data_IF_179064020545
#
_entry.id   IF_179064020545
#
_cell.length_a   1.000
_cell.length_b   1.000
_cell.length_c   1.000
_cell.angle_alpha   90.00
_cell.angle_beta   90.00
_cell.angle_gamma   90.00
#
_symmetry.space_group_name_H-M   'P 1'
#
loop_
_entity.id
_entity.type
_entity.pdbx_description
1 polymer ?
#
# COMPACT_ATOMS: atom_id res chain seq x y z
N UNK A 1 73.66 -9.06 -137.17
CA UNK A 1 73.17 -7.69 -137.31
C UNK A 1 72.51 -7.38 -135.85
N UNK A 2 70.99 -7.49 -135.38
CA UNK A 2 70.40 -7.02 -133.97
C UNK A 2 70.99 -7.63 -132.89
N UNK A 3 72.30 -8.36 -132.58
CA UNK A 3 72.95 -8.68 -131.80
C UNK A 3 74.11 -7.74 -131.05
N UNK A 4 74.50 -7.11 -132.63
CA UNK A 4 76.26 -6.52 -132.59
C UNK A 4 75.66 -4.99 -132.10
N UNK A 5 74.02 -4.72 -132.94
CA UNK A 5 73.83 -2.92 -132.37
C UNK A 5 73.44 -2.85 -131.15
N UNK A 6 72.70 -3.97 -130.28
CA UNK A 6 72.30 -4.00 -128.68
C UNK A 6 73.80 -3.93 -128.24
N UNK A 7 74.56 -4.34 -128.65
CA UNK A 7 76.16 -3.93 -127.55
C UNK A 7 76.37 -2.81 -127.82
N UNK A 8 76.42 -2.49 -129.55
CA UNK A 8 76.97 -0.95 -129.03
C UNK A 8 75.87 0.20 -128.63
N UNK A 9 74.90 -0.20 -128.72
CA UNK A 9 73.56 0.72 -127.92
C UNK A 9 74.01 0.75 -126.50
N UNK A 10 74.13 -0.61 -125.88
CA UNK A 10 74.52 -0.73 -124.45
C UNK A 10 76.05 0.07 -123.92
N UNK A 11 77.05 -0.03 -125.00
CA UNK A 11 78.09 0.61 -124.82
C UNK A 11 78.09 2.08 -124.67
N UNK A 12 77.07 2.96 -125.71
CA UNK A 12 76.59 4.35 -125.72
C UNK A 12 75.83 4.19 -124.12
N UNK A 13 74.39 3.22 -123.75
CA UNK A 13 74.37 3.81 -122.63
C UNK A 13 75.56 3.78 -121.50
N UNK A 14 76.34 2.78 -121.24
CA UNK A 14 77.12 2.88 -120.44
C UNK A 14 78.23 4.46 -120.10
N UNK A 15 78.49 4.36 -121.32
CA UNK A 15 79.77 5.61 -121.23
C UNK A 15 78.47 6.77 -121.49
N UNK A 16 77.23 6.68 -121.69
CA UNK A 16 76.29 8.52 -121.15
C UNK A 16 76.32 8.15 -119.70
N UNK A 17 75.88 6.83 -119.28
CA UNK A 17 75.62 6.85 -117.64
C UNK A 17 77.19 7.59 -116.86
N UNK A 18 78.55 6.85 -117.47
CA UNK A 18 79.81 7.25 -116.28
C UNK A 18 79.74 9.23 -117.14
N UNK A 19 79.65 9.26 -118.09
CA UNK A 19 79.45 10.79 -118.74
C UNK A 19 78.50 11.52 -117.60
N UNK A 20 77.58 11.38 -117.18
CA UNK A 20 76.73 11.76 -116.35
C UNK A 20 76.85 11.88 -114.88
N UNK A 21 77.70 10.85 -114.68
CA UNK A 21 78.26 10.54 -113.18
C UNK A 21 79.25 11.69 -113.30
N UNK A 22 80.07 11.83 -114.15
CA UNK A 22 81.03 12.39 -114.20
C UNK A 22 80.73 14.28 -114.15
N UNK A 23 79.85 14.50 -114.93
CA UNK A 23 79.33 15.62 -115.01
C UNK A 23 78.38 16.15 -113.71
N UNK A 24 78.06 15.19 -113.02
CA UNK A 24 77.42 15.30 -111.42
C UNK A 24 77.95 15.60 -110.64
N UNK A 25 79.17 14.62 -110.55
CA UNK A 25 80.82 14.87 -109.56
C UNK A 25 81.54 16.22 -109.89
N UNK A 26 81.59 16.95 -111.13
CA UNK A 26 82.07 17.80 -111.34
C UNK A 26 81.23 19.17 -110.85
N UNK A 27 79.30 19.02 -111.04
CA UNK A 27 78.79 20.13 -110.55
C UNK A 27 78.74 20.03 -108.75
N UNK A 28 78.73 18.61 -108.43
CA UNK A 28 79.27 18.57 -106.86
C UNK A 28 80.05 19.70 -106.26
N UNK A 29 81.40 19.30 -107.26
CA UNK A 29 82.81 19.70 -106.68
C UNK A 29 82.67 21.35 -106.89
N UNK A 30 82.10 21.72 -107.88
CA UNK A 30 82.23 22.82 -108.57
C UNK A 30 81.22 23.92 -107.67
N UNK A 31 79.73 23.15 -107.02
CA UNK A 31 79.01 23.54 -105.85
C UNK A 31 79.90 23.79 -104.55
N UNK A 32 80.45 22.87 -104.06
CA UNK A 32 81.48 22.74 -102.93
C UNK A 32 82.49 24.04 -103.06
N UNK A 33 83.38 24.22 -104.26
CA UNK A 33 84.72 25.13 -104.25
C UNK A 33 83.56 26.42 -104.05
N UNK A 34 82.40 27.07 -104.76
CA UNK A 34 81.92 28.10 -104.53
C UNK A 34 81.35 28.34 -103.04
N UNK A 35 81.02 27.21 -102.46
CA UNK A 35 80.47 27.43 -100.76
C UNK A 35 81.40 27.69 -100.23
N UNK A 36 83.06 27.23 -100.65
CA UNK A 36 84.02 27.37 -99.90
C UNK A 36 84.54 28.90 -99.83
N UNK A 37 84.73 29.28 -101.19
CA UNK A 37 84.75 30.86 -101.40
C UNK A 37 84.13 31.42 -100.61
N UNK A 38 82.86 31.62 -100.45
CA UNK A 38 81.89 32.29 -99.74
C UNK A 38 82.25 32.02 -98.01
N UNK A 39 82.28 30.96 -97.82
CA UNK A 39 82.59 31.02 -96.29
C UNK A 39 84.33 31.48 -96.00
N UNK A 40 85.50 31.62 -97.14
CA UNK A 40 86.39 32.49 -97.08
C UNK A 40 86.03 33.37 -96.70
N UNK A 41 85.04 34.17 -97.28
CA UNK A 41 85.03 35.65 -97.81
C UNK A 41 84.73 36.01 -96.56
N UNK A 42 83.41 35.37 -96.16
CA UNK A 42 83.20 35.55 -94.79
C UNK A 42 83.56 35.94 -93.30
N UNK A 43 84.58 35.00 -93.61
CA UNK A 43 85.62 34.76 -92.25
C UNK A 43 86.32 36.15 -92.57
N UNK A 44 86.86 36.40 -93.26
CA UNK A 44 87.88 37.30 -93.94
C UNK A 44 87.16 38.77 -93.36
N UNK A 45 85.56 38.78 -93.57
CA UNK A 45 85.04 40.06 -93.17
C UNK A 45 84.41 40.53 -91.79
N UNK A 46 84.51 38.78 -91.11
CA UNK A 46 84.34 38.70 -89.70
C UNK A 46 85.98 39.25 -89.30
N UNK A 47 86.79 38.72 -89.53
CA UNK A 47 87.97 39.29 -88.80
C UNK A 47 88.03 40.83 -88.96
N UNK A 48 88.14 41.16 -90.22
CA UNK A 48 87.52 42.90 -90.08
C UNK A 48 86.81 43.47 -88.92
N UNK A 49 86.10 43.08 -88.94
CA UNK A 49 84.98 43.66 -88.10
C UNK A 49 85.40 43.44 -86.50
N UNK A 50 86.33 42.34 -85.98
CA UNK A 50 86.38 42.29 -85.12
C UNK A 50 88.14 43.46 -84.23
N UNK A 51 89.29 43.02 -85.23
CA UNK A 51 89.89 44.23 -85.23
C UNK A 51 89.39 45.56 -85.30
N UNK A 52 88.26 46.04 -86.01
CA UNK A 52 87.66 47.00 -85.53
C UNK A 52 87.29 47.28 -84.23
N UNK A 53 86.45 46.52 -83.58
CA UNK A 53 86.13 46.41 -82.53
C UNK A 53 87.41 46.65 -81.25
N UNK A 54 88.16 45.91 -81.31
CA UNK A 54 89.54 45.82 -80.48
C UNK A 54 90.25 47.42 -80.72
N UNK A 55 90.47 48.16 -82.07
CA UNK A 55 91.32 49.20 -81.92
C UNK A 55 89.95 50.57 -81.75
N UNK A 56 88.30 50.27 -81.51
CA UNK A 56 87.44 50.87 -80.91
C UNK A 56 87.76 51.00 -79.41
N UNK A 57 87.81 49.69 -79.13
CA UNK A 57 88.00 49.56 -77.26
C UNK A 57 88.84 50.22 -76.80
N UNK A 58 90.78 49.93 -77.74
CA UNK A 58 91.69 50.60 -76.75
C UNK A 58 91.84 51.67 -77.31
N UNK A 59 90.77 52.19 -78.27
CA UNK A 59 90.94 54.23 -78.28
C UNK A 59 89.53 54.41 -76.97
N UNK A 60 89.18 54.02 -76.66
CA UNK A 60 87.96 54.53 -75.49
C UNK A 60 88.54 54.08 -73.98
N UNK A 61 89.89 53.23 -73.44
CA UNK A 61 90.59 53.30 -72.88
C UNK A 61 91.71 54.45 -72.94
N UNK A 62 92.44 54.61 -74.28
CA UNK A 62 93.24 55.58 -74.34
C UNK A 62 92.52 56.95 -74.11
N UNK A 63 91.14 57.13 -74.38
CA UNK A 63 90.08 58.37 -74.03
C UNK A 63 90.50 58.23 -72.50
N UNK A 64 89.91 57.47 -72.01
CA UNK A 64 89.83 57.67 -70.40
C UNK A 64 90.84 57.74 -69.75
N UNK A 65 92.28 57.41 -69.96
CA UNK A 65 93.78 57.48 -69.66
C UNK A 65 93.93 58.81 -69.80
N UNK A 66 93.13 59.68 -71.29
CA UNK A 66 93.73 61.29 -71.49
C UNK A 66 92.90 61.88 -70.69
N UNK A 67 91.69 61.85 -70.17
CA UNK A 67 90.94 62.34 -69.51
C UNK A 67 91.16 62.41 -67.59
N UNK A 68 92.20 61.07 -67.81
CA UNK A 68 92.49 61.23 -65.81
C UNK A 68 94.11 61.99 -65.89
N UNK A 69 94.61 62.97 -67.21
CA UNK A 69 95.62 63.69 -66.82
C UNK A 69 95.08 65.25 -66.90
N UNK A 70 94.31 65.40 -66.75
CA UNK A 70 93.52 66.80 -66.49
C UNK A 70 93.67 66.92 -65.15
N UNK A 71 94.30 67.49 -64.57
CA UNK A 71 94.75 68.11 -63.39
C UNK A 71 92.93 68.53 -62.40
N UNK A 72 91.92 69.00 -62.91
CA UNK A 72 90.73 69.24 -62.54
C UNK A 72 89.96 68.26 -61.89
N UNK A 73 90.29 67.05 -62.50
CA UNK A 73 89.24 65.34 -62.42
C UNK A 73 89.94 64.90 -61.37
N UNK A 74 89.61 64.20 -60.03
CA UNK A 74 90.17 63.10 -58.90
C UNK A 74 90.47 61.81 -60.03
N UNK A 75 91.01 61.09 -59.59
CA UNK A 75 91.35 59.80 -59.94
C UNK A 75 89.99 58.90 -59.86
N UNK A 76 90.22 58.13 -60.88
CA UNK A 76 88.79 57.25 -60.83
C UNK A 76 88.76 56.44 -59.67
N UNK A 77 89.67 55.57 -59.25
CA UNK A 77 89.52 55.07 -57.88
C UNK A 77 89.14 55.71 -56.72
N UNK A 78 89.38 57.11 -56.57
CA UNK A 78 88.37 57.79 -55.50
C UNK A 78 87.13 58.20 -56.01
N UNK A 79 86.41 58.00 -56.95
CA UNK A 79 85.02 58.18 -57.23
C UNK A 79 84.46 57.01 -56.91
N UNK A 80 85.49 55.46 -57.57
CA UNK A 80 85.08 54.35 -57.32
C UNK A 80 84.71 53.99 -55.81
N UNK A 81 85.55 54.20 -55.36
CA UNK A 81 85.82 53.49 -53.75
C UNK A 81 84.68 53.85 -52.86
N UNK A 82 83.80 54.86 -52.55
CA UNK A 82 83.01 55.76 -51.85
C UNK A 82 82.29 54.46 -52.32
N UNK A 83 81.52 54.27 -53.64
CA UNK A 83 80.89 53.64 -54.23
C UNK A 83 80.26 52.18 -53.69
N UNK A 84 82.17 51.58 -54.04
CA UNK A 84 82.27 49.96 -53.51
C UNK A 84 81.97 49.93 -52.24
N UNK A 85 81.77 50.93 -51.42
CA UNK A 85 81.88 50.90 -50.18
C UNK A 85 80.40 50.81 -49.61
N UNK A 86 79.69 51.53 -50.07
CA UNK A 86 78.09 51.67 -50.01
C UNK A 86 77.65 50.06 -50.88
N UNK A 87 78.11 49.88 -51.71
CA UNK A 87 77.54 48.78 -52.13
C UNK A 87 77.95 47.11 -51.70
N UNK A 88 78.92 47.43 -50.96
CA UNK A 88 79.61 46.61 -50.00
C UNK A 88 79.18 46.87 -48.27
N UNK A 89 78.63 47.37 -48.27
CA UNK A 89 76.90 48.09 -46.47
C UNK A 89 75.73 47.63 -47.63
N UNK A 90 75.48 47.88 -48.73
CA UNK A 90 74.08 47.34 -49.28
C UNK A 90 73.95 45.62 -49.30
N UNK A 91 75.29 45.07 -50.22
CA UNK A 91 75.56 43.59 -49.85
C UNK A 91 75.37 43.17 -48.24
N UNK A 92 75.68 43.66 -47.14
CA UNK A 92 75.19 43.24 -45.90
C UNK A 92 74.34 43.34 -45.23
N UNK A 93 73.40 44.60 -45.69
CA UNK A 93 72.38 44.28 -45.12
C UNK A 93 71.07 44.05 -46.13
N UNK A 94 71.67 43.20 -47.26
CA UNK A 94 70.50 42.37 -48.23
C UNK A 94 70.71 40.99 -47.08
N UNK A 95 71.78 40.76 -46.80
CA UNK A 95 72.66 39.46 -46.09
C UNK A 95 71.84 39.08 -44.46
N UNK A 96 71.67 40.72 -43.94
CA UNK A 96 71.05 40.48 -42.75
C UNK A 96 69.13 40.39 -43.02
N UNK A 97 69.19 41.33 -43.53
CA UNK A 97 67.56 41.22 -44.17
C UNK A 97 67.16 39.64 -44.38
N UNK A 98 68.00 38.64 -45.01
CA UNK A 98 67.22 37.42 -45.70
C UNK A 98 67.75 36.68 -44.67
N UNK A 99 68.29 36.96 -43.42
CA UNK A 99 68.84 35.96 -42.21
C UNK A 99 67.22 36.66 -41.23
N UNK A 100 66.96 37.62 -41.44
CA UNK A 100 65.86 38.43 -40.43
C UNK A 100 64.87 37.62 -41.55
N UNK A 101 64.32 37.69 -42.25
CA UNK A 101 63.44 36.64 -42.82
C UNK A 101 63.14 35.33 -42.84
N UNK A 102 63.79 34.68 -42.68
CA UNK A 102 64.26 33.03 -42.22
C UNK A 102 64.37 32.85 -40.86
N UNK A 103 64.34 33.80 -40.10
CA UNK A 103 64.22 34.07 -38.89
C UNK A 103 62.52 34.03 -38.53
N UNK A 104 61.60 34.86 -39.20
CA UNK A 104 60.39 35.40 -39.32
C UNK A 104 59.29 33.85 -39.92
N UNK A 105 60.36 33.30 -41.00
CA UNK A 105 59.35 32.13 -41.18
C UNK A 105 59.71 30.74 -40.37
N UNK A 106 60.71 30.64 -39.38
CA UNK A 106 60.56 30.24 -38.49
C UNK A 106 59.63 29.95 -37.00
N UNK A 107 59.56 31.30 -36.93
CA UNK A 107 58.71 32.23 -35.92
C UNK A 107 57.12 32.13 -36.60
N UNK A 108 57.08 32.46 -37.79
CA UNK A 108 55.57 31.76 -38.47
C UNK A 108 55.47 30.41 -38.42
N UNK A 109 56.00 29.31 -38.67
CA UNK A 109 55.99 28.30 -38.64
C UNK A 109 55.66 27.39 -37.25
N UNK A 110 56.67 28.09 -36.04
CA UNK A 110 56.66 28.08 -35.00
C UNK A 110 54.77 28.17 -34.27
N UNK A 111 54.69 29.38 -34.79
CA UNK A 111 53.30 30.32 -34.07
C UNK A 111 52.17 28.94 -35.06
N UNK A 112 52.13 28.68 -36.00
CA UNK A 112 51.39 28.06 -36.82
C UNK A 112 51.15 27.01 -36.20
N UNK A 113 52.44 25.85 -35.87
CA UNK A 113 52.10 24.62 -34.78
C UNK A 113 51.53 24.71 -33.39
N UNK A 114 51.70 25.59 -32.95
CA UNK A 114 51.44 26.12 -31.46
C UNK A 114 49.73 26.58 -31.60
N UNK A 115 49.51 27.08 -32.77
CA UNK A 115 47.84 27.56 -32.82
C UNK A 115 47.15 26.01 -33.09
N UNK A 116 47.82 25.57 -33.99
CA UNK A 116 47.26 24.11 -33.72
C UNK A 116 47.19 23.08 -33.05
N UNK A 117 47.91 23.07 -31.89
CA UNK A 117 48.11 22.35 -30.67
C UNK A 117 47.17 23.16 -29.49
N UNK A 118 46.92 24.59 -29.56
CA UNK A 118 46.01 25.16 -29.23
C UNK A 118 44.68 24.73 -29.43
N UNK A 119 44.33 24.97 -30.99
CA UNK A 119 43.00 23.97 -31.64
C UNK A 119 42.75 22.93 -30.84
N UNK A 120 43.45 21.62 -31.31
CA UNK A 120 43.56 20.51 -30.43
C UNK A 120 42.74 20.10 -29.12
N UNK A 121 43.40 21.37 -28.49
CA UNK A 121 43.06 21.32 -26.83
C UNK A 121 41.38 21.92 -26.55
N UNK A 122 41.26 22.74 -27.05
CA UNK A 122 40.04 23.29 -27.61
C UNK A 122 39.03 22.17 -27.76
N UNK A 123 38.94 21.89 -29.36
CA UNK A 123 38.29 20.94 -29.60
C UNK A 123 38.64 19.50 -28.57
N UNK A 124 39.34 19.10 -27.72
CA UNK A 124 39.37 18.10 -26.35
C UNK A 124 38.36 18.32 -25.63
N UNK A 125 38.61 19.55 -24.97
CA UNK A 125 37.99 20.24 -23.99
C UNK A 125 35.83 21.12 -24.53
N UNK A 126 36.01 20.90 -25.74
CA UNK A 126 34.58 21.15 -26.14
C UNK A 126 33.63 19.62 -26.36
N UNK A 127 34.66 18.53 -26.56
CA UNK A 127 34.15 17.23 -26.75
C UNK A 127 33.52 16.80 -24.97
N UNK A 128 34.84 17.33 -24.17
CA UNK A 128 34.24 16.78 -22.46
C UNK A 128 33.37 17.83 -22.03
N UNK A 129 33.17 19.13 -22.32
CA UNK A 129 31.92 19.77 -21.90
C UNK A 129 30.75 18.59 -22.00
N UNK A 130 30.28 18.90 -23.71
CA UNK A 130 29.61 18.02 -24.27
C UNK A 130 29.00 16.74 -24.02
N UNK A 131 29.74 15.94 -22.86
CA UNK A 131 30.25 15.02 -22.18
C UNK A 131 29.63 15.14 -20.87
N UNK A 132 30.15 16.79 -20.26
CA UNK A 132 29.46 16.73 -18.93
C UNK A 132 28.01 17.48 -19.12
N UNK A 133 27.48 17.73 -19.99
CA UNK A 133 26.03 18.09 -20.36
C UNK A 133 25.25 17.27 -20.39
N UNK A 134 25.66 16.02 -21.30
CA UNK A 134 24.93 14.66 -21.11
C UNK A 134 24.77 14.44 -19.76
N UNK A 135 26.21 13.71 -19.03
CA UNK A 135 25.93 13.67 -17.62
C UNK A 135 25.26 14.46 -16.88
N UNK A 136 24.87 15.49 -17.52
CA UNK A 136 24.20 16.45 -16.31
C UNK A 136 22.53 15.96 -16.59
N UNK A 137 22.08 15.77 -17.74
CA UNK A 137 20.95 15.89 -17.99
C UNK A 137 20.36 14.55 -17.42
N UNK A 138 21.29 13.14 -17.67
CA UNK A 138 21.45 11.83 -17.18
C UNK A 138 20.88 12.10 -15.21
N UNK A 139 21.80 12.83 -15.24
CA UNK A 139 21.74 13.15 -13.59
C UNK A 139 20.50 13.72 -12.93
N UNK A 140 19.48 14.50 -13.80
CA UNK A 140 18.43 15.41 -13.55
C UNK A 140 17.45 14.50 -13.93
N UNK A 141 17.78 13.75 -14.81
CA UNK A 141 16.58 12.50 -15.36
C UNK A 141 16.61 11.50 -13.83
N UNK A 142 17.80 11.07 -13.79
CA UNK A 142 17.85 10.17 -12.89
C UNK A 142 16.93 10.52 -11.09
N UNK A 143 16.83 11.79 -10.96
CA UNK A 143 16.91 12.72 -9.82
C UNK A 143 14.97 12.48 -10.07
N UNK A 144 14.39 12.99 -10.79
CA UNK A 144 13.22 12.77 -11.01
C UNK A 144 12.45 11.19 -10.81
N UNK A 145 13.11 10.54 -11.96
CA UNK A 145 12.68 8.96 -11.25
C UNK A 145 12.48 8.56 -9.62
N UNK A 146 14.05 8.63 -9.18
CA UNK A 146 14.14 9.21 -7.45
C UNK A 146 13.10 9.38 -6.88
N UNK A 147 12.44 10.93 -7.42
CA UNK A 147 11.41 11.66 -6.88
C UNK A 147 10.04 10.79 -6.81
N UNK A 148 9.72 10.38 -8.25
CA UNK A 148 8.47 9.14 -8.38
C UNK A 148 8.52 8.28 -7.48
N UNK A 149 9.11 7.47 -7.69
CA UNK A 149 9.84 6.08 -7.18
C UNK A 149 9.65 6.42 -5.24
N UNK A 150 9.58 7.80 -4.56
CA UNK A 150 9.59 8.12 -3.26
C UNK A 150 7.73 8.44 -3.34
N UNK A 151 7.24 8.81 -4.40
CA UNK A 151 5.99 9.66 -4.00
C UNK A 151 5.22 7.77 -4.57
N UNK A 152 5.25 7.32 -5.46
CA UNK A 152 4.95 5.95 -5.19
C UNK A 152 4.98 5.13 -3.93
N UNK A 153 6.00 5.03 -3.22
CA UNK A 153 6.13 4.11 -1.88
C UNK A 153 5.11 4.82 -1.09
N UNK A 154 5.45 6.54 -1.07
CA UNK A 154 4.53 7.03 0.12
C UNK A 154 2.90 6.80 -0.45
N UNK A 155 2.37 6.25 -1.59
CA UNK A 155 1.61 6.11 -2.22
C UNK A 155 1.18 4.94 -1.60
N UNK A 156 1.81 3.45 -2.22
CA UNK A 156 1.73 2.00 -1.46
C UNK A 156 1.57 2.07 0.19
N UNK A 157 2.52 2.97 0.92
CA UNK A 157 2.62 2.97 2.60
C UNK A 157 1.21 3.80 2.77
N UNK A 158 0.74 4.30 2.26
CA UNK A 158 -0.69 5.17 2.72
C UNK A 158 -1.90 4.05 2.44
N UNK A 159 -1.70 3.45 0.98
CA UNK A 159 -2.80 2.27 0.80
C UNK A 159 -2.99 1.01 1.71
N UNK A 160 -1.32 0.81 2.11
CA UNK A 160 -1.63 -0.15 2.97
C UNK A 160 -1.98 0.05 4.20
N UNK A 161 -1.48 1.05 4.75
CA UNK A 161 -2.25 1.47 5.72
C UNK A 161 -4.25 1.37 5.86
N UNK A 162 -4.70 1.98 4.64
CA UNK A 162 -5.71 1.59 4.73
C UNK A 162 -6.34 0.23 4.52
N UNK A 163 -5.61 -0.59 3.96
CA UNK A 163 -5.91 -2.08 3.98
C UNK A 163 -6.08 -2.76 5.25
N UNK A 164 -5.04 -2.47 6.12
CA UNK A 164 -4.74 -2.99 7.58
C UNK A 164 -5.98 -2.47 8.42
N UNK A 165 -6.33 -1.19 8.55
CA UNK A 165 -7.12 -0.66 9.02
C UNK A 165 -8.68 -1.29 8.59
N UNK A 166 -8.74 -1.15 7.19
CA UNK A 166 -10.53 -2.12 6.54
C UNK A 166 -10.24 -3.65 7.06
N UNK A 167 -9.12 -4.19 7.20
CA UNK A 167 -8.69 -5.79 7.82
C UNK A 167 -9.02 -5.50 9.17
N UNK A 168 -8.48 -4.52 9.98
CA UNK A 168 -8.55 -4.51 11.38
C UNK A 168 -10.34 -4.57 11.80
N UNK A 169 -10.93 -3.71 11.30
CA UNK A 169 -12.08 -3.16 11.20
C UNK A 169 -13.20 -4.84 10.65
N UNK A 170 -12.86 -5.73 9.78
CA UNK A 170 -13.31 -7.04 9.53
C UNK A 170 -13.62 -7.89 10.44
N UNK A 171 -11.93 -7.59 11.17
CA UNK A 171 -11.97 -8.86 11.96
C UNK A 171 -12.67 -8.19 13.81
N UNK A 172 -13.02 -7.44 13.71
CA UNK A 172 -13.71 -6.63 15.10
C UNK A 172 -15.38 -7.31 14.95
N UNK A 173 -15.75 -7.09 13.30
CA UNK A 173 -16.98 -7.34 13.06
C UNK A 173 -17.79 -9.19 13.10
N UNK A 174 -16.32 -9.55 12.68
CA UNK A 174 -16.06 -11.16 12.75
C UNK A 174 -16.39 -11.84 14.10
N UNK A 175 -15.55 -10.65 15.23
CA UNK A 175 -15.30 -11.08 16.77
C UNK A 175 -16.86 -10.83 17.57
N UNK A 176 -17.54 -9.53 16.73
CA UNK A 176 -18.88 -9.23 17.25
C UNK A 176 -20.28 -10.35 16.92
N UNK A 177 -20.06 -10.65 15.36
CA UNK A 177 -20.53 -12.20 14.64
C UNK A 177 -20.32 -13.03 15.84
N UNK A 178 -19.23 -13.81 16.26
CA UNK A 178 -19.24 -14.85 17.17
C UNK A 178 -19.55 -15.03 18.42
N UNK A 179 -19.44 -13.68 18.96
CA UNK A 179 -20.23 -13.20 20.25
C UNK A 179 -22.07 -13.46 20.00
N UNK A 180 -22.54 -12.68 18.86
CA UNK A 180 -23.67 -12.70 19.04
C UNK A 180 -24.08 -14.68 18.78
N UNK A 181 -23.56 -15.02 17.78
CA UNK A 181 -24.03 -16.22 17.67
C UNK A 181 -23.55 -17.47 19.32
N UNK A 182 -22.55 -17.47 19.86
CA UNK A 182 -22.48 -17.64 21.49
C UNK A 182 -23.56 -16.87 21.57
N UNK A 183 -24.47 -15.81 21.81
CA UNK A 183 -25.44 -15.53 22.42
C UNK A 183 -26.64 -16.62 22.29
N UNK A 184 -26.99 -16.38 20.50
CA UNK A 184 -27.57 -16.86 20.17
C UNK A 184 -28.27 -18.30 20.44
N UNK A 185 -26.98 -19.16 20.84
CA UNK A 185 -26.56 -20.33 20.98
C UNK A 185 -27.35 -20.79 22.97
N UNK A 186 -26.92 -20.01 23.37
CA UNK A 186 -27.38 -19.78 24.50
C UNK A 186 -28.48 -19.66 24.94
N UNK A 187 -29.22 -18.62 24.51
CA UNK A 187 -30.50 -18.60 24.21
C UNK A 187 -31.37 -19.60 23.82
N UNK A 188 -30.79 -20.08 22.39
CA UNK A 188 -31.95 -21.48 21.89
C UNK A 188 -31.37 -22.40 22.49
N UNK A 189 -30.58 -22.87 23.59
CA UNK A 189 -30.72 -23.77 25.05
C UNK A 189 -31.70 -23.53 25.77
N UNK A 190 -32.01 -22.38 26.31
CA UNK A 190 -32.56 -21.65 26.84
C UNK A 190 -34.38 -22.36 26.66
N UNK A 191 -34.58 -22.00 25.77
CA UNK A 191 -35.99 -22.36 24.57
C UNK A 191 -35.96 -23.33 24.92
N UNK A 192 -35.16 -24.53 24.07
CA UNK A 192 -35.11 -26.05 24.31
C UNK A 192 -35.55 -26.44 25.71
N UNK A 193 -35.07 -25.94 27.13
CA UNK A 193 -35.32 -26.20 28.19
C UNK A 193 -36.48 -26.03 29.03
N UNK A 194 -36.92 -24.79 28.23
CA UNK A 194 -38.26 -24.25 28.90
C UNK A 194 -39.12 -25.10 28.41
N UNK A 195 -38.84 -25.50 27.07
CA UNK A 195 -39.92 -26.00 26.31
C UNK A 195 -40.24 -27.31 26.83
N UNK A 196 -39.10 -27.99 27.39
CA UNK A 196 -38.99 -29.70 28.18
C UNK A 196 -39.47 -29.58 28.97
N UNK A 197 -39.37 -28.45 30.20
CA UNK A 197 -40.37 -28.25 31.24
C UNK A 197 -41.88 -27.67 31.12
N UNK A 198 -42.33 -27.57 29.61
CA UNK A 198 -43.63 -26.88 29.44
C UNK A 198 -44.01 -28.37 29.11
N UNK A 199 -43.35 -29.27 28.79
CA UNK A 199 -43.97 -31.13 28.53
C UNK A 199 -44.16 -31.77 29.70
N UNK A 200 -43.17 -31.81 30.12
CA UNK A 200 -43.50 -32.03 32.04
C UNK A 200 -44.33 -31.58 32.92
N UNK A 201 -44.74 -30.44 32.58
CA UNK A 201 -45.79 -29.84 33.23
C UNK A 201 -47.33 -30.07 32.69
N UNK A 202 -47.01 -30.27 31.33
CA UNK A 202 -48.41 -30.75 30.12
C UNK A 202 -48.50 -32.15 30.94
N UNK A 203 -47.54 -33.08 31.51
CA UNK A 203 -47.74 -34.53 31.28
C UNK A 203 -48.14 -34.83 32.78
N UNK A 204 -47.41 -33.90 34.40
CA UNK A 204 -48.22 -33.48 35.22
C UNK A 204 -49.48 -33.10 35.63
N UNK A 205 -50.41 -32.36 34.44
CA UNK A 205 -51.43 -31.54 34.56
C UNK A 205 -52.08 -32.97 34.21
N UNK A 206 -51.68 -33.60 33.20
CA UNK A 206 -52.65 -34.54 32.49
C UNK A 206 -53.00 -36.04 33.72
N UNK A 207 -52.05 -36.36 34.19
CA UNK A 207 -51.89 -37.05 35.61
C UNK A 207 -52.81 -36.49 36.80
N UNK A 208 -52.92 -35.45 36.99
CA UNK A 208 -53.58 -34.80 37.56
C UNK A 208 -55.09 -34.03 37.35
N UNK A 209 -55.27 -34.49 35.97
CA UNK A 209 -56.51 -34.12 35.49
C UNK A 209 -57.51 -35.34 35.27
N UNK A 210 -56.91 -36.66 35.42
CA UNK A 210 -57.13 -37.86 35.57
C UNK A 210 -57.87 -38.09 37.38
N UNK A 211 -56.06 -37.96 38.13
CA UNK A 211 -56.48 -38.12 39.51
C UNK A 211 -58.11 -37.17 40.18
N UNK A 212 -57.98 -36.14 39.58
CA UNK A 212 -59.19 -35.80 39.85
C UNK A 212 -60.64 -35.84 39.14
N UNK A 213 -60.56 -36.34 37.99
CA UNK A 213 -61.92 -37.35 37.49
C UNK A 213 -61.87 -38.26 38.34
N UNK A 214 -61.10 -39.28 38.31
CA UNK A 214 -61.06 -40.49 39.87
C UNK A 214 -61.84 -40.15 41.12
N UNK A 215 -61.33 -38.79 41.51
CA UNK A 215 -61.81 -38.39 43.07
C UNK A 215 -63.22 -37.67 42.94
N UNK A 216 -63.23 -37.24 41.49
CA UNK A 216 -64.85 -36.58 41.53
C UNK A 216 -65.91 -38.02 41.41
N UNK A 217 -65.30 -38.95 40.89
CA UNK A 217 -66.28 -40.46 40.87
C UNK A 217 -66.30 -40.71 41.99
N UNK A 218 -65.26 -40.38 43.50
CA UNK A 218 -65.22 -41.10 44.23
C UNK A 218 -66.17 -40.60 45.08
N UNK A 219 -65.82 -39.07 44.98
CA UNK A 219 -66.93 -38.11 45.46
C UNK A 219 -68.27 -38.38 45.75
N UNK A 220 -68.74 -38.27 44.29
CA UNK A 220 -69.98 -38.44 43.74
C UNK A 220 -70.46 -40.21 44.36
N UNK A 221 -69.78 -41.32 44.86
CA UNK A 221 -70.38 -42.41 45.03
C UNK A 221 -70.41 -42.26 46.67
N UNK A 222 -69.76 -41.41 47.13
CA UNK A 222 -69.61 -40.95 48.64
C UNK A 222 -71.24 -40.34 48.74
N UNK A 223 -71.13 -39.05 48.39
CA UNK A 223 -72.37 -38.14 47.92
C UNK A 223 -73.63 -38.99 48.21
N UNK A 224 -73.71 -39.91 46.98
CA UNK A 224 -74.87 -41.21 47.05
C UNK A 224 -75.09 -41.82 48.19
N UNK A 225 -73.80 -42.51 48.54
CA UNK A 225 -74.16 -43.22 49.79
C UNK A 225 -74.86 -42.62 51.16
N UNK A 226 -74.10 -41.33 51.24
CA UNK A 226 -74.70 -40.13 52.27
C UNK A 226 -76.02 -40.40 52.13
N UNK A 227 -76.27 -39.78 50.95
CA UNK A 227 -77.75 -38.76 50.43
C UNK A 227 -78.38 -40.17 50.40
N UNK A 228 -78.25 -41.50 50.65
CA UNK A 228 -79.22 -42.77 50.70
C UNK A 228 -79.28 -42.91 52.00
N UNK A 229 -78.60 -42.93 53.08
CA UNK A 229 -78.54 -42.61 54.53
C UNK A 229 -79.25 -41.72 55.14
N UNK A 230 -79.64 -40.29 54.56
CA UNK A 230 -80.75 -39.51 55.04
C UNK A 230 -81.55 -39.54 54.09
N UNK A 231 -82.68 -40.47 53.62
CA UNK A 231 -83.59 -40.79 53.10
C UNK A 231 -84.88 -41.17 54.35
N UNK A 232 -85.97 -40.39 54.33
CA UNK A 232 -87.38 -41.00 55.22
C UNK A 232 -87.83 -42.77 54.75
N UNK A 233 -88.47 -43.16 55.18
CA UNK A 233 -89.09 -44.72 55.29
C UNK A 233 -90.17 -44.57 53.68
N UNK A 234 -90.03 -43.16 53.13
CA UNK A 234 -90.54 -43.52 51.63
C UNK A 234 -89.47 -43.35 50.50
N UNK A 235 -88.15 -43.73 51.05
CA UNK A 235 -87.53 -43.24 50.07
C UNK A 235 -87.09 -41.57 49.67
N UNK A 236 -87.36 -40.94 50.39
CA UNK A 236 -87.11 -39.37 49.76
C UNK A 236 -85.74 -39.29 50.70
N UNK A 237 -85.79 -38.38 50.28
CA UNK A 237 -84.19 -37.28 51.39
C UNK A 237 -84.94 -35.83 51.98
N UNK A 238 -84.78 -35.75 53.28
CA UNK A 238 -85.30 -34.85 54.22
C UNK A 238 -84.84 -33.73 52.84
N UNK A 239 -85.86 -32.48 52.68
CA UNK A 239 -85.82 -31.22 52.29
C UNK A 239 -85.25 -29.88 53.07
N UNK A 240 -84.07 -29.71 52.61
CA UNK A 240 -82.94 -28.51 53.41
C UNK A 240 -84.00 -27.65 54.33
N UNK A 241 -84.81 -27.31 53.59
CA UNK A 241 -85.78 -26.36 54.19
C UNK A 241 -86.21 -26.72 55.29
N UNK A 242 -86.73 -28.00 55.46
CA UNK A 242 -87.28 -28.92 56.54
C UNK A 242 -86.58 -28.85 57.52
N UNK A 243 -85.45 -29.59 57.51
CA UNK A 243 -84.47 -29.85 57.58
C UNK A 243 -83.68 -28.57 58.69
N UNK A 244 -83.51 -27.41 58.19
CA UNK A 244 -83.76 -26.17 58.99
C UNK A 244 -83.92 -25.64 59.73
N UNK A 245 -85.35 -26.38 59.48
CA UNK A 245 -86.51 -25.65 60.05
C UNK A 245 -86.74 -26.84 61.01
N UNK A 246 -86.63 -27.83 61.46
CA UNK A 246 -86.74 -28.71 62.29
C UNK A 246 -85.57 -28.72 63.30
N UNK A 247 -84.26 -28.48 62.73
CA UNK A 247 -83.15 -28.36 63.64
C UNK A 247 -83.63 -26.80 64.31
N UNK A 248 -83.79 -25.83 63.88
CA UNK A 248 -84.43 -24.64 64.45
C UNK A 248 -84.99 -24.61 65.86
N UNK A 249 -86.02 -25.52 65.71
CA UNK A 249 -87.47 -26.57 66.62
C UNK A 249 -86.63 -27.22 67.72
N UNK A 250 -85.87 -27.68 66.68
CA UNK A 250 -84.87 -29.08 68.18
C UNK A 250 -84.01 -27.80 69.07
N UNK A 251 -83.71 -26.93 68.51
CA UNK A 251 -82.75 -25.96 69.14
C UNK A 251 -83.13 -25.37 70.33
N UNK A 252 -84.42 -24.51 69.83
CA UNK A 252 -86.02 -23.52 70.85
C UNK A 252 -86.28 -24.53 71.53
N UNK A 253 -86.25 -25.92 71.87
CA UNK A 253 -86.90 -27.06 72.64
C UNK A 253 -85.56 -27.20 73.83
N UNK A 254 -84.51 -27.29 73.10
CA UNK A 254 -83.35 -27.15 73.73
C UNK A 254 -82.90 -26.09 74.86
N UNK A 255 -83.04 -24.73 74.14
CA UNK A 255 -82.87 -24.12 74.95
C UNK A 255 -84.13 -23.73 76.08
N UNK A 256 -85.29 -23.96 75.48
CA UNK A 256 -86.50 -23.91 76.68
C UNK A 256 -86.43 -25.32 77.99
N UNK A 257 -85.89 -26.04 77.15
CA UNK A 257 -85.12 -27.23 78.50
C UNK A 257 -84.09 -26.84 79.39
N UNK A 258 -83.18 -25.90 78.99
CA UNK A 258 -82.23 -25.15 79.58
C UNK A 258 -82.97 -24.33 80.37
N UNK A 259 -83.98 -23.10 80.02
CA UNK A 259 -84.76 -22.49 80.42
C UNK A 259 -85.57 -22.86 82.47
N UNK A 260 -86.34 -24.64 81.61
CA UNK A 260 -87.08 -24.76 82.49
C UNK A 260 -85.89 -25.43 83.73
N UNK A 261 -84.71 -25.56 83.50
CA UNK A 261 -83.64 -26.65 84.01
C UNK A 261 -83.07 -25.53 85.19
N UNK A 262 -82.85 -23.99 84.90
CA UNK A 262 -82.37 -22.89 85.73
C UNK A 262 -83.85 -22.41 86.31
N UNK A 263 -85.10 -22.71 86.09
CA UNK A 263 -86.11 -22.26 87.00
C UNK A 263 -86.51 -23.52 88.29
N UNK A 264 -86.04 -24.72 87.64
CA UNK A 264 -85.93 -25.78 88.75
C UNK A 264 -85.28 -26.10 89.75
N UNK A 265 -83.70 -25.33 89.10
CA UNK A 265 -82.55 -25.22 90.27
C UNK A 265 -82.88 -23.92 91.22
N UNK A 266 -83.78 -23.15 90.67
CA UNK A 266 -83.75 -22.04 91.44
C UNK A 266 -85.01 -22.27 92.75
N UNK A 267 -85.97 -22.91 91.83
CA UNK A 267 -86.78 -23.59 93.03
C UNK A 267 -86.40 -24.34 93.85
N UNK A 268 -85.66 -25.18 93.84
CA UNK A 268 -84.78 -26.43 94.44
C UNK A 268 -84.10 -25.98 95.56
N UNK A 269 -83.00 -24.41 95.22
CA UNK A 269 -82.79 -24.00 96.05
C UNK A 269 -82.97 -23.26 97.07
N UNK A 270 -84.43 -22.38 96.08
CA UNK A 270 -85.59 -21.90 97.33
C UNK A 270 -85.86 -22.46 98.67
N UNK A 271 -86.08 -24.20 98.33
CA UNK A 271 -86.78 -24.98 98.78
C UNK A 271 -85.54 -25.71 99.87
N UNK A 272 -84.29 -25.49 99.90
CA UNK A 272 -83.31 -26.04 100.48
C UNK A 272 -83.22 -24.62 101.42
N UNK A 273 -83.60 -23.50 101.41
CA UNK A 273 -83.29 -22.56 102.30
C UNK A 273 -84.37 -22.53 103.06
N UNK A 274 -85.94 -22.95 102.75
CA UNK A 274 -86.97 -23.07 103.34
C UNK A 274 -86.85 -24.49 104.45
N UNK A 275 -85.87 -25.56 103.76
CA UNK A 275 -85.48 -26.71 104.54
C UNK A 275 -84.93 -26.20 105.60
N UNK A 276 -83.78 -25.82 105.80
CA UNK A 276 -82.98 -25.11 106.49
C UNK A 276 -83.61 -24.51 107.50
N UNK A 277 -84.88 -23.72 106.87
CA UNK A 277 -85.43 -22.23 107.79
C UNK A 277 -86.32 -23.72 109.08
N UNK A 278 -86.83 -24.52 108.74
CA UNK A 278 -87.79 -25.23 109.13
C UNK A 278 -86.18 -26.10 110.24
N UNK A 279 -85.85 -26.87 109.44
CA UNK A 279 -84.89 -27.65 110.42
C UNK A 279 -84.01 -26.67 111.98
N UNK A 280 -83.91 -25.32 111.56
CA UNK A 280 -83.91 -23.99 112.71
C UNK A 280 -84.99 -24.45 113.33
N UNK A 281 -85.74 -24.30 112.92
CA UNK A 281 -87.58 -24.03 113.70
C UNK A 281 -87.51 -25.78 114.53
N UNK A 282 -87.08 -26.59 113.89
CA UNK A 282 -87.36 -27.94 114.76
C UNK A 282 -86.50 -28.06 115.89
N UNK A 283 -85.19 -28.14 115.79
CA UNK A 283 -84.28 -27.99 116.68
C UNK A 283 -84.31 -27.11 117.56
N UNK A 284 -85.66 -25.42 117.42
CA UNK A 284 -85.68 -24.75 118.71
C UNK A 284 -87.03 -25.74 119.26
N UNK A 285 -87.50 -26.11 118.89
CA UNK A 285 -88.72 -27.39 119.69
C UNK A 285 -87.93 -28.54 120.30
N UNK A 286 -86.85 -29.28 119.37
CA UNK A 286 -86.11 -30.10 120.27
C UNK A 286 -85.69 -29.67 121.85
N UNK A 287 -84.71 -28.18 121.70
CA UNK A 287 -84.32 -27.73 122.80
C UNK A 287 -85.18 -27.29 123.61
N UNK A 288 -86.61 -27.35 123.50
CA UNK A 288 -87.91 -26.92 124.02
C UNK A 288 -88.13 -27.91 124.89
N UNK A 289 -88.04 -29.63 124.23
CA UNK A 289 -88.33 -30.57 124.93
C UNK A 289 -87.39 -31.13 125.18
N UNK A 290 -86.42 -31.41 124.94
CA UNK A 290 -85.24 -31.40 126.72
C UNK A 290 -84.85 -30.86 127.68
N UNK A 291 -85.92 -29.40 127.99
CA UNK A 291 -86.38 -29.07 129.24
C UNK A 291 -86.88 -30.43 130.18
N UNK A 292 -87.34 -31.27 129.47
CA UNK A 292 -87.82 -32.11 130.56
C UNK A 292 -87.34 -33.89 129.95
N UNK A 293 -87.18 -34.48 131.37
CA UNK A 293 -86.40 -35.34 131.32
C UNK A 293 -84.67 -35.36 131.14
N UNK A 294 -83.93 -35.23 131.97
CA UNK A 294 -82.36 -34.57 132.46
C UNK A 294 -81.35 -35.16 131.45
N UNK A 295 -80.34 -34.69 130.74
CA UNK A 295 -79.29 -35.59 130.75
C UNK A 295 -77.86 -34.68 129.85
N UNK A 296 -76.60 -34.62 130.70
CA UNK A 296 -75.24 -34.88 129.90
C UNK A 296 -75.03 -32.85 130.22
N UNK A 297 -74.99 -32.34 131.30
CA UNK A 297 -74.03 -31.58 131.38
C UNK A 297 -73.16 -30.15 130.14
N UNK A 298 -73.54 -29.00 130.35
CA UNK A 298 -73.06 -27.80 129.67
C UNK A 298 -70.92 -27.73 129.65
N UNK A 299 -70.86 -27.44 128.64
CA UNK A 299 -69.98 -26.09 128.03
C UNK A 299 -68.42 -25.92 129.01
N UNK A 300 -67.63 -24.96 128.73
CA UNK A 300 -67.50 -24.08 127.78
C UNK A 300 -66.31 -24.31 126.56
N UNK A 301 -66.18 -23.35 125.61
CA UNK A 301 -66.38 -22.31 124.79
C UNK A 301 -66.26 -22.63 123.84
N UNK A 302 -65.84 -21.85 122.04
CA UNK A 302 -64.59 -21.28 122.93
C UNK A 302 -64.22 -20.82 121.11
N UNK A 303 -64.08 -19.52 121.04
CA UNK A 303 -63.93 -18.75 119.52
C UNK A 303 -62.47 -18.61 119.72
N UNK A 304 -61.64 -19.23 118.15
CA UNK A 304 -61.29 -17.98 117.12
C UNK A 304 -60.05 -18.50 115.96
N UNK A 305 -60.08 -18.02 115.13
CA UNK A 305 -58.77 -17.64 114.03
C UNK A 305 -58.22 -18.90 113.56
N UNK A 306 -58.16 -19.38 112.40
CA UNK A 306 -57.19 -19.91 112.02
C UNK A 306 -57.24 -19.52 110.32
N UNK A 307 -56.00 -18.10 110.26
CA UNK A 307 -55.97 -17.64 108.68
C UNK A 307 -54.54 -18.62 108.52
N UNK A 308 -54.51 -19.36 107.60
CA UNK A 308 -53.60 -20.21 106.89
C UNK A 308 -53.52 -19.73 105.45
N UNK A 309 -51.96 -19.59 104.64
CA UNK A 309 -51.85 -18.12 104.20
C UNK A 309 -51.57 -18.07 102.68
N UNK A 310 -51.13 -16.86 102.47
CA UNK A 310 -50.28 -16.56 101.28
C UNK A 310 -50.93 -16.49 99.77
N UNK A 311 -51.71 -14.94 99.68
CA UNK A 311 -51.64 -14.29 98.44
C UNK A 311 -50.10 -14.00 97.92
N UNK A 312 -50.21 -14.84 96.58
CA UNK A 312 -48.94 -14.34 95.80
C UNK A 312 -49.02 -14.16 94.73
N UNK A 313 -49.17 -13.13 93.74
CA UNK A 313 -49.26 -12.77 92.60
C UNK A 313 -48.67 -13.33 91.62
N UNK A 314 -48.72 -13.93 90.65
CA UNK A 314 -47.80 -14.19 89.28
C UNK A 314 -48.24 -15.17 88.52
N UNK A 315 -49.15 -15.08 87.66
CA UNK A 315 -49.13 -16.06 86.48
C UNK A 315 -49.14 -14.96 85.10
N UNK A 316 -48.41 -15.37 84.18
CA UNK A 316 -47.26 -16.45 83.69
C UNK A 316 -48.13 -17.68 83.42
N UNK A 317 -47.77 -18.36 82.45
CA UNK A 317 -47.86 -19.39 81.82
C UNK A 317 -48.92 -19.42 80.68
N UNK A 318 -48.20 -20.04 79.54
CA UNK A 318 -49.60 -19.80 78.03
C UNK A 318 -50.87 -21.32 78.04
N UNK A 319 -51.09 -21.43 77.21
CA UNK A 319 -51.66 -21.64 76.40
C UNK A 319 -52.00 -21.89 74.88
N UNK A 320 -51.85 -22.94 74.18
CA UNK A 320 -51.63 -23.07 72.58
C UNK A 320 -52.33 -23.78 71.70
N UNK A 321 -53.14 -22.64 70.57
CA UNK A 321 -53.94 -23.44 70.05
C UNK A 321 -53.05 -22.32 68.74
N UNK A 322 -52.61 -23.39 67.70
CA UNK A 322 -52.75 -24.01 66.47
C UNK A 322 -53.31 -23.48 64.72
N UNK A 323 -52.73 -23.30 64.28
CA UNK A 323 -52.98 -23.78 62.66
C UNK A 323 -53.31 -23.02 62.01
N UNK A 324 -53.14 -22.50 60.64
CA UNK A 324 -53.36 -22.71 59.31
C UNK A 324 -54.60 -21.89 58.77
N UNK A 325 -53.72 -21.04 57.68
CA UNK A 325 -54.28 -21.08 56.06
C UNK A 325 -55.58 -20.52 56.24
N UNK A 326 -55.42 -19.35 54.91
CA UNK A 326 -55.19 -19.05 53.47
C UNK A 326 -55.87 -18.20 53.19
N UNK A 327 -55.16 -17.69 51.92
CA UNK A 327 -55.84 -17.00 50.83
C UNK A 327 -56.86 -16.43 50.97
N UNK A 328 -56.71 -14.71 50.48
CA UNK A 328 -57.95 -13.89 49.89
C UNK A 328 -57.41 -12.85 48.61
N UNK A 329 -57.86 -12.54 47.12
CA UNK A 329 -57.26 -11.49 46.36
C UNK A 329 -58.09 -10.14 46.72
N UNK A 330 -57.21 -9.35 46.16
CA UNK A 330 -57.80 -8.02 45.38
C UNK A 330 -58.78 -7.05 45.83
N UNK A 331 -59.32 -6.03 44.93
CA UNK A 331 -58.75 -5.32 44.19
C UNK A 331 -58.40 -3.56 43.93
N UNK A 332 -57.82 -3.27 43.14
CA UNK A 332 -58.10 -2.03 41.61
C UNK A 332 -58.16 -0.52 42.58
N UNK A 333 -57.76 0.36 41.66
CA UNK A 333 -57.99 1.69 41.55
C UNK A 333 -57.49 3.23 42.47
N UNK A 334 -56.52 3.48 41.39
CA UNK A 334 -56.66 5.00 41.72
C UNK A 334 -57.75 5.92 41.21
N UNK A 335 -58.25 6.88 41.54
CA UNK A 335 -56.55 8.44 41.40
C UNK A 335 -56.83 9.73 42.26
N UNK A 336 -56.09 10.93 41.75
CA UNK A 336 -55.19 11.42 41.43
C UNK A 336 -54.54 12.71 42.28
N UNK A 337 -53.98 13.51 41.81
CA UNK A 337 -53.84 14.76 42.04
C UNK A 337 -53.34 15.16 43.44
N UNK A 338 -52.74 16.78 43.53
CA UNK A 338 -52.28 17.71 42.79
C UNK A 338 -50.87 18.28 44.74
N UNK A 339 -50.26 19.28 44.49
CA UNK A 339 -49.25 19.83 43.28
C UNK A 339 -48.22 20.98 44.47
N UNK A 340 -46.53 20.51 43.08
CA UNK A 340 -45.76 21.41 43.63
C UNK A 340 -44.88 21.01 44.56
N UNK A 341 -43.47 21.23 44.55
CA UNK A 341 -42.91 22.52 44.30
C UNK A 341 -41.09 21.67 44.22
N UNK A 342 -40.14 21.97 43.23
CA UNK A 342 -38.94 22.42 43.27
C UNK A 342 -37.90 21.66 44.29
N UNK A 343 -36.41 21.34 44.12
CA UNK A 343 -35.84 20.80 42.41
C UNK A 343 -34.48 19.88 42.73
N UNK A 344 -33.65 19.60 42.17
CA UNK A 344 -33.45 19.27 40.97
C UNK A 344 -32.59 18.48 40.82
N UNK A 345 -31.89 18.25 39.26
CA UNK A 345 -30.83 17.46 39.09
C UNK A 345 -30.27 15.63 39.22
N UNK A 346 -29.67 14.85 38.24
CA UNK A 346 -29.75 14.84 37.06
C UNK A 346 -29.90 14.12 36.70
N UNK A 347 -30.28 14.36 34.86
CA UNK A 347 -30.67 12.83 33.60
C UNK A 347 -29.63 12.82 32.47
N UNK A 348 -28.92 11.61 31.71
CA UNK A 348 -28.14 11.41 30.80
C UNK A 348 -28.86 12.48 30.05
N UNK A 349 -27.16 12.24 28.82
CA UNK A 349 -26.62 12.23 27.72
C UNK A 349 -27.52 13.11 26.35
N UNK A 350 -26.60 13.49 25.74
CA UNK A 350 -27.58 13.85 24.14
C UNK A 350 -27.76 14.52 23.78
N UNK A 351 -27.30 15.60 22.85
CA UNK A 351 -27.13 16.11 21.50
C UNK A 351 -26.85 17.07 20.79
N UNK A 352 -25.85 16.96 19.56
CA UNK A 352 -25.19 18.34 18.45
C UNK A 352 -25.71 19.53 18.98
N UNK A 353 -24.68 20.57 19.09
CA UNK A 353 -25.08 21.81 18.25
C UNK A 353 -24.22 23.30 18.79
N UNK A 354 -23.64 23.67 18.20
CA UNK A 354 -23.27 25.19 18.01
C UNK A 354 -22.33 25.65 18.79
N UNK A 355 -21.14 26.63 18.52
CA UNK A 355 -20.28 27.78 18.60
C UNK A 355 -19.31 27.90 19.75
N UNK A 356 -17.93 27.80 18.83
CA UNK A 356 -17.24 29.33 19.09
C UNK A 356 -16.85 29.24 20.76
N UNK A 357 -15.35 29.33 21.09
CA UNK A 357 -14.23 30.08 21.20
C UNK A 357 -13.09 29.13 21.74
N UNK A 358 -11.70 30.45 21.23
CA UNK A 358 -10.38 30.15 21.34
C UNK A 358 -9.92 29.00 20.42
N UNK A 359 -8.64 28.79 19.87
CA UNK A 359 -7.17 29.25 20.11
C UNK A 359 -6.61 29.77 18.95
N UNK A 360 -5.42 30.81 18.80
CA UNK A 360 -4.40 30.77 18.15
C UNK A 360 -4.74 31.23 16.61
N UNK A 361 -3.48 31.55 16.41
CA UNK A 361 -2.49 31.41 15.23
C UNK A 361 -2.43 31.63 13.30
N UNK A 362 -2.68 32.89 13.37
CA UNK A 362 -2.21 34.11 12.82
C UNK A 362 -1.45 33.63 10.92
N UNK A 363 -1.74 34.28 9.74
CA UNK A 363 -1.12 34.42 8.23
C UNK A 363 -1.57 34.00 7.69
N UNK A 364 -2.72 34.39 6.54
CA UNK A 364 -2.47 34.94 5.11
C UNK A 364 -1.90 34.20 4.34
N UNK A 365 -3.11 33.86 3.56
CA UNK A 365 -2.58 33.69 2.08
C UNK A 365 -4.10 33.51 1.24
N UNK A 366 -4.10 34.46 0.80
CA UNK A 366 -4.93 34.80 -0.76
C UNK A 366 -4.51 35.44 -1.91
N UNK A 367 -4.15 35.09 -2.77
CA UNK A 367 -4.43 35.66 -4.14
C UNK A 367 -4.77 35.31 -5.61
N UNK A 368 -5.86 34.82 -5.34
CA UNK A 368 -6.75 35.30 -6.96
C UNK A 368 -6.79 34.13 -7.93
N UNK A 369 -8.04 33.73 -8.44
CA UNK A 369 -8.41 32.90 -9.42
C UNK A 369 -8.20 33.50 -10.66
N UNK A 370 -7.67 32.71 -11.96
CA UNK A 370 -7.99 32.89 -13.17
C UNK A 370 -7.44 31.74 -14.30
N UNK A 371 -7.31 31.01 -15.15
CA UNK A 371 -9.01 30.47 -15.70
C UNK A 371 -8.52 29.46 -17.09
N UNK A 372 -9.64 28.77 -17.53
CA UNK A 372 -9.71 28.12 -18.91
C UNK A 372 -8.51 27.00 -19.27
N UNK A 373 -9.40 25.68 -19.99
CA UNK A 373 -8.89 25.07 -21.06
C UNK A 373 -7.46 24.53 -21.56
N UNK A 374 -8.10 23.49 -22.62
CA UNK A 374 -7.63 22.35 -23.27
C UNK A 374 -6.96 21.74 -22.51
N UNK A 375 -7.92 20.28 -22.70
CA UNK A 375 -8.14 19.00 -23.81
C UNK A 375 -6.90 18.28 -23.74
N UNK A 376 -7.46 16.85 -23.42
CA UNK A 376 -6.37 15.58 -23.44
C UNK A 376 -6.62 15.27 -24.89
N UNK A 377 -6.13 14.23 -25.84
CA UNK A 377 -6.12 12.87 -25.26
C UNK A 377 -5.11 11.87 -25.14
N UNK A 378 -5.83 10.68 -24.94
CA UNK A 378 -4.40 10.06 -25.11
C UNK A 378 -3.12 9.59 -26.45
N UNK A 379 -2.39 8.69 -25.79
CA UNK A 379 -1.03 8.19 -26.11
C UNK A 379 -1.59 7.05 -27.79
N UNK A 380 -1.15 7.08 -28.28
CA UNK A 380 -0.31 6.29 -29.32
C UNK A 380 0.28 6.00 -30.36
N UNK A 381 1.88 6.10 -30.79
CA UNK A 381 2.16 5.56 -31.50
C UNK A 381 3.65 5.81 -31.23
N UNK A 382 4.12 4.70 -31.21
CA UNK A 382 5.80 4.80 -31.61
C UNK A 382 6.74 4.74 -32.58
N UNK A 383 8.04 4.50 -32.66
CA UNK A 383 8.78 4.29 -33.05
C UNK A 383 9.32 4.37 -35.07
N UNK A 384 10.41 5.35 -34.48
CA UNK A 384 11.48 5.79 -36.19
C UNK A 384 12.82 4.73 -35.51
N UNK A 385 13.46 4.13 -36.17
CA UNK A 385 13.92 4.58 -37.69
C UNK A 385 15.28 5.70 -36.95
N UNK A 386 16.74 5.71 -36.70
CA UNK A 386 17.49 4.32 -37.52
C UNK A 386 18.88 4.14 -36.30
N UNK A 387 19.61 3.33 -36.83
CA UNK A 387 20.43 2.25 -37.32
C UNK A 387 22.03 1.90 -37.09
N UNK A 388 22.05 0.59 -37.44
CA UNK A 388 23.59 0.28 -37.83
C UNK A 388 23.61 -0.89 -37.96
N UNK A 389 23.79 -1.61 -39.37
CA UNK A 389 24.79 -2.56 -39.79
C UNK A 389 24.48 -4.09 -39.43
N UNK A 390 23.96 -4.84 -40.74
CA UNK A 390 24.82 -6.24 -41.78
C UNK A 390 24.81 -7.56 -40.57
N UNK A 391 23.59 -8.27 -40.85
CA UNK A 391 24.16 -9.81 -41.83
C UNK A 391 22.75 -10.08 -42.31
N UNK A 392 22.26 -10.67 -44.12
CA UNK A 392 21.58 -11.09 -44.20
C UNK A 392 21.44 -13.00 -43.48
N UNK A 393 20.28 -13.28 -43.92
CA UNK A 393 19.25 -13.33 -44.97
C UNK A 393 18.12 -14.17 -44.12
N UNK A 394 17.10 -14.22 -44.95
CA UNK A 394 16.00 -15.32 -45.26
C UNK A 394 15.11 -15.69 -43.42
N UNK A 395 14.09 -15.39 -43.13
CA UNK A 395 12.62 -14.64 -43.63
C UNK A 395 11.85 -15.77 -43.80
N UNK A 396 10.67 -16.76 -43.25
CA UNK A 396 10.02 -17.86 -43.54
C UNK A 396 8.99 -17.11 -42.83
N UNK A 397 7.83 -16.24 -43.73
CA UNK A 397 6.54 -16.07 -42.81
C UNK A 397 5.45 -17.27 -43.14
N UNK A 398 4.85 -18.02 -42.31
CA UNK A 398 4.09 -18.90 -42.86
C UNK A 398 2.82 -18.32 -41.37
N UNK A 399 1.98 -18.63 -42.25
CA UNK A 399 0.61 -18.13 -41.05
C UNK A 399 -0.53 -18.59 -42.68
N UNK A 400 -1.12 -19.80 -41.30
CA UNK A 400 -2.87 -19.84 -41.85
C UNK A 400 -2.98 -21.35 -40.83
N UNK A 401 -4.21 -21.20 -40.33
CA UNK A 401 -5.05 -22.27 -39.89
C UNK A 401 -5.44 -23.37 -40.51
N UNK A 402 -5.41 -24.40 -39.74
CA UNK A 402 -6.34 -25.65 -40.42
C UNK A 402 -6.62 -26.37 -39.35
N UNK A 403 -8.09 -26.81 -38.96
CA UNK A 403 -8.35 -27.99 -38.50
C UNK A 403 -7.91 -29.07 -38.80
N UNK A 404 -7.79 -30.40 -38.15
CA UNK A 404 -8.38 -31.66 -37.75
C UNK A 404 -8.11 -32.33 -37.10
N UNK A 405 -9.40 -32.87 -36.63
CA UNK A 405 -8.81 -33.98 -35.54
C UNK A 405 -9.40 -35.77 -35.95
N UNK A 406 -8.38 -36.77 -36.28
CA UNK A 406 -8.87 -37.97 -35.17
C UNK A 406 -8.30 -38.85 -34.54
N UNK A 407 -8.26 -38.95 -33.55
CA UNK A 407 -8.62 -40.33 -32.67
C UNK A 407 -7.14 -40.98 -33.29
N UNK A 408 -5.94 -41.19 -31.83
CA UNK A 408 -5.10 -42.56 -31.90
C UNK A 408 -3.88 -42.06 -30.77
N UNK A 409 -4.35 -43.02 -30.13
CA UNK A 409 -3.30 -43.59 -29.01
C UNK A 409 -2.99 -45.06 -28.82
N UNK A 410 -1.79 -45.60 -28.50
CA UNK A 410 -1.68 -45.93 -27.74
C UNK A 410 -0.09 -45.57 -27.12
N UNK A 411 -0.18 -46.12 -25.69
CA UNK A 411 1.02 -45.49 -25.07
C UNK A 411 2.45 -46.08 -25.47
N UNK A 412 3.73 -45.51 -25.34
CA UNK A 412 5.00 -45.94 -25.71
C UNK A 412 5.79 -44.99 -24.47
N UNK A 413 6.68 -45.44 -24.04
CA UNK A 413 7.78 -45.04 -22.71
C UNK A 413 7.67 -43.10 -23.06
N UNK A 414 7.67 -42.18 -21.99
CA UNK A 414 8.42 -40.74 -22.17
C UNK A 414 10.15 -41.25 -21.77
N UNK A 415 10.75 -41.34 -22.96
CA UNK A 415 12.40 -41.10 -22.65
C UNK A 415 12.25 -39.41 -22.40
N UNK A 416 13.22 -39.20 -21.97
CA UNK A 416 13.11 -37.72 -21.17
C UNK A 416 13.89 -36.83 -21.41
N UNK A 417 13.32 -36.47 -22.40
CA UNK A 417 13.32 -35.77 -23.57
C UNK A 417 12.98 -34.45 -23.15
N UNK A 418 14.17 -33.29 -22.45
CA UNK A 418 14.40 -32.11 -21.64
C UNK A 418 13.87 -31.17 -22.98
N UNK A 419 13.37 -30.64 -23.43
CA UNK A 419 13.34 -29.50 -24.45
C UNK A 419 14.23 -29.26 -25.17
N UNK A 420 14.51 -29.23 -25.94
CA UNK A 420 16.32 -28.76 -26.35
C UNK A 420 16.51 -27.21 -26.02
N UNK A 421 15.49 -26.35 -26.69
CA UNK A 421 15.13 -24.32 -26.30
C UNK A 421 15.13 -24.46 -24.17
N UNK A 422 15.20 -25.32 -23.30
CA UNK A 422 15.45 -25.19 -21.99
C UNK A 422 16.77 -25.65 -21.64
N UNK A 423 17.47 -26.56 -22.28
CA UNK A 423 18.90 -26.87 -22.23
C UNK A 423 19.67 -25.69 -23.03
N UNK A 424 19.27 -25.08 -24.41
CA UNK A 424 20.23 -24.35 -24.65
C UNK A 424 20.09 -22.72 -23.81
N UNK A 425 18.61 -22.51 -23.58
CA UNK A 425 18.42 -21.38 -22.50
C UNK A 425 19.35 -21.94 -20.64
N UNK A 426 19.27 -22.87 -20.18
CA UNK A 426 20.05 -23.08 -19.08
C UNK A 426 21.39 -22.79 -19.16
N UNK A 427 22.08 -23.63 -20.64
CA UNK A 427 23.44 -23.51 -20.91
C UNK A 427 23.60 -22.03 -20.93
N UNK A 428 22.94 -20.78 -21.46
CA UNK A 428 22.92 -19.57 -22.24
C UNK A 428 23.30 -19.24 -20.47
N UNK A 429 22.50 -19.33 -19.16
CA UNK A 429 22.28 -18.90 -17.93
C UNK A 429 23.71 -19.04 -17.58
N UNK A 430 23.99 -20.59 -17.32
CA UNK A 430 25.05 -20.74 -16.85
C UNK A 430 26.75 -20.51 -17.16
N UNK A 431 26.34 -19.97 -18.79
CA UNK A 431 27.54 -19.26 -19.05
C UNK A 431 27.33 -17.67 -18.55
N UNK A 432 26.55 -17.20 -19.08
CA UNK A 432 26.42 -15.43 -18.10
C UNK A 432 26.82 -15.51 -16.78
N UNK A 433 26.18 -16.36 -15.93
CA UNK A 433 26.64 -16.89 -14.31
C UNK A 433 28.16 -16.70 -14.36
N UNK A 434 28.89 -18.20 -15.24
CA UNK A 434 30.20 -18.12 -14.84
C UNK A 434 30.78 -16.39 -15.56
N UNK A 435 30.40 -15.73 -16.72
CA UNK A 435 30.75 -14.34 -17.09
C UNK A 435 30.78 -13.49 -15.98
N UNK A 436 29.43 -13.60 -15.33
CA UNK A 436 29.46 -12.54 -14.28
C UNK A 436 29.94 -12.71 -13.02
N UNK A 437 30.46 -13.95 -12.67
CA UNK A 437 31.19 -14.81 -11.36
C UNK A 437 32.78 -13.92 -11.62
N UNK A 438 33.33 -14.58 -12.87
CA UNK A 438 34.85 -13.92 -13.08
C UNK A 438 34.62 -11.97 -13.46
N UNK A 439 33.88 -11.26 -13.62
CA UNK A 439 33.78 -9.55 -13.56
C UNK A 439 33.95 -9.55 -11.88
N UNK A 440 32.99 -10.44 -11.40
CA UNK A 440 33.02 -10.08 -9.76
C UNK A 440 34.20 -10.35 -9.34
N UNK A 441 34.88 -11.60 -9.16
CA UNK A 441 36.28 -11.94 -9.07
C UNK A 441 37.49 -10.99 -9.45
N UNK A 442 37.34 -10.73 -11.00
CA UNK A 442 38.22 -9.78 -11.42
C UNK A 442 38.46 -8.54 -10.52
N UNK A 443 37.30 -7.93 -10.54
CA UNK A 443 36.32 -6.48 -9.63
C UNK A 443 36.94 -6.73 -8.03
N UNK A 444 36.85 -7.44 -7.40
CA UNK A 444 37.45 -7.81 -6.21
C UNK A 444 39.02 -7.64 -5.64
N UNK A 445 39.80 -8.74 -6.97
CA UNK A 445 41.41 -8.48 -7.10
C UNK A 445 41.35 -6.90 -7.07
N UNK A 446 41.17 -6.32 -7.81
CA UNK A 446 41.11 -5.07 -8.86
C UNK A 446 41.30 -3.91 -7.41
N UNK A 447 40.39 -4.22 -6.38
CA UNK A 447 40.18 -3.67 -4.99
C UNK A 447 41.06 -3.94 -3.94
N UNK A 448 41.46 -5.44 -3.88
CA UNK A 448 42.60 -5.91 -2.82
C UNK A 448 43.79 -5.06 -3.42
N UNK A 449 44.47 -5.56 -4.87
CA UNK A 449 45.21 -4.72 -5.52
C UNK A 449 45.63 -3.26 -4.87
N UNK A 450 44.36 -2.51 -5.51
CA UNK A 450 44.09 -1.31 -4.78
C UNK A 450 43.94 -0.54 -3.50
N UNK A 451 44.08 -1.57 -2.65
CA UNK A 451 43.94 -1.67 -0.91
C UNK A 451 45.86 -1.69 -0.73
N UNK A 452 46.24 -2.64 -1.33
CA UNK A 452 48.09 -2.67 -0.89
C UNK A 452 48.93 -1.97 -1.76
N UNK A 453 48.37 -1.49 -2.62
CA UNK A 453 49.02 -0.31 -3.25
C UNK A 453 49.12 1.21 -2.39
N UNK A 454 48.34 0.86 -1.32
CA UNK A 454 47.41 2.14 -0.15
C UNK A 454 47.94 1.64 1.33
N UNK A 455 48.71 0.84 1.37
CA UNK A 455 49.84 0.35 2.30
C UNK A 455 51.17 0.76 2.50
#
# INVERSE_FOLDING_TARGET
LRLSERLREKAVEELTDELSRVYEKLKLTESLLESKNLEIKKINDEKKASMAAQFAAEATLRRVHAAQKDDDMPPIEAILAPLEAELKLARQEIAKLQDDNKALDRLTKSKEAALLDAERTVQSALAKASMVDDLQNKNQELMKQIEICQEENKILDRMHRQKVAEVEKLTQSVRELEEAVLAGGAAANAVRDYQRKVQEMNEERKTLDRELARAKVTANRVATVVANEWKDANDKVMPVKQWLEERRVLQGEMQQLRDKLAITERTAKSEAMLKEKYQLRLKVLEETLRSSSTAARSTPDGRSSSNGPSRRQSLSGAESISKLTSNGFLPKRSPSFQLRSSVSSTVLKHAKGTSKSFDGGSRSLDRGKKLLNVTGPNFNSSKSVDGAKDSETESTSWKANQDEKPTGLPVSEPEDTVPGLLYDLLQKEVVSLRKAGHEKDQSLKDKDDAIEVRL
#
